data_IF_725033041153
#
_entry.id   IF_725033041153
#
_cell.length_a   1.000
_cell.length_b   1.000
_cell.length_c   1.000
_cell.angle_alpha   90.00
_cell.angle_beta   90.00
_cell.angle_gamma   90.00
#
_symmetry.space_group_name_H-M   'P 1'
#
loop_
_entity.id
_entity.type
_entity.pdbx_description
1 polymer ?
#
# COMPACT_ATOMS: atom_id res chain seq x y z
N UNK A 1 0.21 -21.23 -32.55
CA UNK A 1 0.84 -21.49 -31.13
C UNK A 1 0.50 -20.51 -30.30
N UNK A 2 -0.07 -19.94 -29.21
CA UNK A 2 -0.05 -19.12 -28.21
C UNK A 2 0.41 -20.30 -26.63
N UNK A 3 1.38 -19.74 -26.23
CA UNK A 3 1.46 -20.21 -25.00
C UNK A 3 0.98 -19.21 -23.88
N UNK A 4 -0.15 -19.95 -23.22
CA UNK A 4 -0.20 -19.00 -22.29
C UNK A 4 -0.13 -19.60 -20.84
N UNK A 5 0.92 -19.80 -20.02
CA UNK A 5 1.55 -19.80 -19.07
C UNK A 5 0.77 -18.82 -17.93
N UNK A 6 -0.25 -19.67 -17.27
CA UNK A 6 -1.09 -19.51 -16.14
C UNK A 6 0.22 -19.63 -14.91
N UNK A 7 0.62 -18.84 -14.73
CA UNK A 7 1.77 -18.93 -13.51
C UNK A 7 0.78 -18.34 -12.05
N UNK A 8 1.00 -19.50 -11.05
CA UNK A 8 -0.15 -18.80 -9.72
C UNK A 8 0.62 -17.89 -9.30
N UNK A 9 0.01 -16.80 -8.92
CA UNK A 9 0.49 -15.91 -8.29
C UNK A 9 0.31 -15.48 -6.61
N UNK A 10 0.59 -16.20 -6.27
CA UNK A 10 1.36 -15.64 -4.58
C UNK A 10 1.93 -14.00 -5.29
N UNK A 11 0.58 -13.80 -4.23
CA UNK A 11 0.24 -11.95 -4.46
C UNK A 11 1.75 -11.54 -3.64
N UNK A 12 2.73 -11.05 -4.45
CA UNK A 12 4.17 -10.65 -3.52
C UNK A 12 3.82 -9.79 -2.33
N UNK A 13 3.67 -9.82 -1.40
CA UNK A 13 3.55 -8.99 -0.18
C UNK A 13 4.09 -7.67 -0.79
N UNK A 14 3.30 -6.77 -1.61
CA UNK A 14 3.47 -5.38 -2.10
C UNK A 14 4.50 -4.94 -0.77
N UNK A 15 5.93 -4.86 -0.82
CA UNK A 15 6.42 -3.93 0.05
C UNK A 15 6.17 -2.50 0.29
N UNK A 16 5.38 -2.27 1.39
CA UNK A 16 4.83 -0.93 1.55
C UNK A 16 6.16 0.28 1.94
N UNK A 17 5.91 0.32 0.77
CA UNK A 17 6.25 1.79 0.48
C UNK A 17 6.67 3.34 1.48
N UNK A 18 7.30 3.36 2.55
CA UNK A 18 7.15 4.53 3.10
C UNK A 18 6.47 6.03 2.88
N UNK A 19 5.90 6.74 3.45
CA UNK A 19 4.94 7.81 2.93
C UNK A 19 5.95 8.54 2.23
N UNK A 20 7.47 8.93 2.13
CA UNK A 20 8.08 10.18 1.43
C UNK A 20 8.44 9.28 0.40
N UNK A 21 8.53 7.91 0.39
CA UNK A 21 8.55 7.26 -0.98
C UNK A 21 6.97 7.49 -1.68
N UNK A 22 6.01 7.54 -1.53
CA UNK A 22 4.79 7.41 -1.87
C UNK A 22 4.59 8.47 -2.21
N UNK A 23 4.72 9.87 -1.52
CA UNK A 23 4.83 11.36 -2.09
C UNK A 23 5.28 11.76 -2.96
N UNK A 24 6.48 11.03 -3.28
CA UNK A 24 7.12 11.28 -4.17
C UNK A 24 7.42 10.35 -5.28
N UNK A 25 6.23 9.22 -5.67
CA UNK A 25 6.23 8.03 -6.35
C UNK A 25 7.62 7.95 -6.71
N UNK A 26 8.36 7.42 -6.04
CA UNK A 26 9.52 6.40 -5.92
C UNK A 26 9.43 4.90 -5.53
N UNK A 27 10.59 4.19 -5.83
CA UNK A 27 10.54 3.37 -5.03
C UNK A 27 11.42 3.18 -4.00
N UNK A 28 10.66 2.38 -3.23
CA UNK A 28 11.14 2.21 -1.58
C UNK A 28 11.66 0.79 -1.27
N UNK A 29 13.24 0.90 -0.63
CA UNK A 29 13.83 -0.48 -0.45
C UNK A 29 13.44 -0.79 0.72
N UNK A 30 12.23 -0.28 1.68
CA UNK A 30 11.51 -0.65 2.44
C UNK A 30 12.66 -1.46 3.81
N UNK A 31 13.44 -0.36 3.91
CA UNK A 31 14.75 -0.62 5.02
C UNK A 31 13.94 0.05 6.02
N UNK A 32 14.30 -0.66 7.46
CA UNK A 32 14.16 -0.34 8.91
C UNK A 32 15.14 0.11 9.14
N UNK A 33 15.31 1.64 10.27
CA UNK A 33 14.29 2.31 10.56
C UNK A 33 14.39 3.76 8.75
N UNK A 34 14.88 3.56 8.25
CA UNK A 34 14.76 4.60 7.32
C UNK A 34 15.03 3.77 6.03
N UNK A 35 14.63 4.22 5.04
CA UNK A 35 14.54 3.69 3.37
C UNK A 35 16.11 4.56 3.07
N UNK A 36 16.30 3.98 2.07
CA UNK A 36 17.93 4.41 1.63
C UNK A 36 17.67 5.96 0.89
N UNK A 37 16.67 5.98 0.17
CA UNK A 37 16.07 6.87 -0.36
C UNK A 37 15.85 8.43 0.50
N UNK A 38 15.45 8.12 1.48
CA UNK A 38 15.48 8.34 2.88
C UNK A 38 16.34 9.13 3.58
N UNK A 39 17.07 8.44 3.88
CA UNK A 39 18.70 8.42 4.65
C UNK A 39 19.40 9.82 3.77
N UNK A 40 19.18 9.35 2.18
CA UNK A 40 20.02 10.33 1.23
C UNK A 40 19.55 11.18 0.96
N UNK A 41 18.42 11.64 1.44
CA UNK A 41 17.63 12.89 1.36
C UNK A 41 18.02 13.80 2.81
N UNK A 42 17.81 13.45 3.54
CA UNK A 42 17.14 13.47 4.72
C UNK A 42 16.11 13.70 5.23
N UNK A 43 15.21 13.00 4.72
CA UNK A 43 13.67 12.80 4.52
C UNK A 43 13.17 11.48 5.84
N UNK A 44 12.05 12.57 6.42
CA UNK A 44 11.48 11.76 7.61
C UNK A 44 10.88 10.54 6.51
N UNK A 45 11.61 9.05 7.40
CA UNK A 45 10.85 8.12 6.92
C UNK A 45 9.62 7.29 7.86
N UNK A 46 8.38 7.44 7.44
CA UNK A 46 7.18 7.15 8.15
C UNK A 46 6.67 5.96 7.55
N UNK A 47 6.81 5.00 8.07
CA UNK A 47 6.13 3.85 7.47
C UNK A 47 4.49 3.78 8.07
N UNK A 48 3.26 4.10 7.18
CA UNK A 48 1.95 4.22 7.58
C UNK A 48 2.15 2.62 8.58
N UNK A 49 1.60 2.26 9.78
CA UNK A 49 1.76 1.37 10.67
C UNK A 49 -0.21 1.11 10.39
N UNK A 50 -0.60 -0.06 10.04
CA UNK A 50 -2.09 -0.36 9.56
C UNK A 50 -2.64 0.25 11.47
N UNK A 51 -2.49 1.20 11.22
CA UNK A 51 -4.12 2.11 11.80
C UNK A 51 -5.04 3.14 11.79
N UNK A 52 -5.99 2.71 10.78
CA UNK A 52 -7.20 3.34 10.58
C UNK A 52 -7.40 2.37 9.44
N UNK A 53 -8.13 1.03 9.92
CA UNK A 53 -9.15 0.27 9.52
C UNK A 53 -10.24 1.54 8.53
N UNK A 54 -9.88 1.45 7.50
CA UNK A 54 -10.99 2.35 6.96
C UNK A 54 -12.43 2.07 6.88
N UNK A 55 -13.14 2.49 7.66
CA UNK A 55 -14.78 2.34 8.17
C UNK A 55 -15.67 2.12 6.98
N UNK A 56 -16.13 0.84 7.05
CA UNK A 56 -16.87 0.22 6.37
C UNK A 56 -17.38 1.19 4.91
N UNK A 57 -17.05 0.45 3.64
CA UNK A 57 -17.20 1.35 2.48
C UNK A 57 -18.39 1.96 2.94
N UNK A 58 -18.65 3.44 2.54
CA UNK A 58 -20.13 4.21 3.13
C UNK A 58 -20.86 3.87 1.75
N UNK A 59 -20.71 3.51 1.12
CA UNK A 59 -22.01 2.57 0.32
C UNK A 59 -23.00 1.42 0.91
N UNK A 60 -22.03 0.78 1.68
CA UNK A 60 -22.79 -0.38 2.50
C UNK A 60 -23.87 0.19 3.24
N UNK A 61 -24.22 0.91 4.54
CA UNK A 61 -25.00 1.83 5.39
C UNK A 61 -26.03 2.14 4.45
N UNK A 62 -26.15 2.96 3.21
CA UNK A 62 -26.97 3.61 2.54
C UNK A 62 -27.72 2.23 2.01
N UNK A 63 -27.43 1.25 1.84
CA UNK A 63 -28.16 0.49 0.93
C UNK A 63 -28.97 -0.72 1.95
N UNK A 64 -28.84 -0.65 3.06
CA UNK A 64 -29.23 -1.16 4.67
C UNK A 64 -30.79 -0.47 4.77
N UNK A 65 -30.31 0.88 4.82
CA UNK A 65 -31.42 1.73 5.40
C UNK A 65 -32.67 1.84 4.26
N UNK A 66 -32.13 1.37 2.54
CA UNK A 66 -33.01 2.02 1.91
C UNK A 66 -34.18 0.64 1.93
N UNK A 67 -34.44 -0.37 2.87
CA UNK A 67 -35.36 -1.44 2.83
C UNK A 67 -36.20 -1.14 3.94
N UNK A 68 -35.98 -0.28 5.29
CA UNK A 68 -36.83 0.08 6.28
C UNK A 68 -38.12 0.93 5.90
#
# INVERSE_FOLDING_TARGET
>A
DHHHSAGQGKRRKINLACESCRRRKVRCDSVRPSCTGCLDHGLACVYPTESKKRGPRQGYLGRLEARL
#
